data_IF_418041678945
#
_entry.id   IF_418041678945
#
_cell.length_a   1.000
_cell.length_b   1.000
_cell.length_c   1.000
_cell.angle_alpha   90.00
_cell.angle_beta   90.00
_cell.angle_gamma   90.00
#
_symmetry.space_group_name_H-M   'P 1'
#
loop_
_entity.id
_entity.type
_entity.pdbx_description
1 polymer ?
#
# COMPACT_ATOMS: atom_id res chain seq x y z
N UNK A 1 -18.29 -7.83 2.55
CA UNK A 1 -17.84 -8.47 1.31
C UNK A 1 -17.26 -9.47 2.16
N UNK A 2 -16.71 -10.61 1.78
CA UNK A 2 -15.83 -11.45 2.60
C UNK A 2 -14.35 -11.00 0.94
N UNK A 3 -13.55 -10.66 1.20
CA UNK A 3 -12.30 -11.14 0.18
C UNK A 3 -11.74 -12.15 0.21
N UNK A 4 -12.20 -13.01 0.85
CA UNK A 4 -11.38 -14.66 1.19
C UNK A 4 -10.80 -15.37 0.01
N UNK A 5 -12.10 -15.75 -0.77
CA UNK A 5 -11.71 -16.10 -1.66
C UNK A 5 -11.03 -15.79 -2.96
N UNK A 6 -11.08 -14.48 -3.27
CA UNK A 6 -10.08 -13.72 -3.77
C UNK A 6 -8.39 -13.83 -3.39
N UNK A 7 -8.26 -13.72 -2.27
CA UNK A 7 -7.45 -13.19 -1.34
C UNK A 7 -6.59 -15.12 -1.07
N UNK A 8 -7.52 -16.28 -1.21
CA UNK A 8 -7.30 -17.56 -1.18
C UNK A 8 -6.64 -17.75 -2.71
N UNK A 9 -7.15 -17.49 -3.95
CA UNK A 9 -6.05 -17.54 -5.02
C UNK A 9 -5.44 -16.74 -5.06
N UNK A 10 -5.19 -15.84 -4.83
CA UNK A 10 -4.19 -14.26 -4.82
C UNK A 10 -3.08 -14.96 -4.24
N UNK A 11 -2.84 -15.82 -3.14
CA UNK A 11 -1.88 -16.43 -1.85
C UNK A 11 -1.44 -17.83 -2.55
N UNK A 12 -2.30 -18.59 -3.65
CA UNK A 12 -2.46 -19.70 -4.64
C UNK A 12 -0.76 -19.14 -5.43
N UNK A 13 -1.62 -18.13 -6.08
CA UNK A 13 -0.71 -17.47 -7.30
C UNK A 13 1.11 -16.83 -6.77
N UNK A 14 1.07 -16.16 -5.44
CA UNK A 14 1.89 -15.93 -5.16
C UNK A 14 2.73 -16.67 -5.09
N UNK A 15 2.43 -17.99 -3.95
CA UNK A 15 2.93 -18.98 -3.87
C UNK A 15 4.03 -19.55 -5.06
N UNK A 16 3.10 -20.01 -6.04
CA UNK A 16 3.70 -20.04 -7.00
C UNK A 16 5.12 -19.59 -7.83
N UNK A 17 4.68 -17.91 -8.03
CA UNK A 17 5.91 -17.09 -8.18
C UNK A 17 6.86 -17.41 -7.16
N UNK A 18 6.72 -17.60 -5.95
CA UNK A 18 7.70 -17.70 -4.63
C UNK A 18 8.67 -18.51 -5.43
N UNK A 19 8.06 -19.77 -5.77
CA UNK A 19 9.04 -21.07 -6.57
C UNK A 19 10.00 -20.54 -7.81
N UNK A 20 9.28 -19.93 -8.81
CA UNK A 20 9.91 -19.11 -9.83
C UNK A 20 11.05 -18.40 -9.19
N UNK A 21 11.04 -17.42 -8.85
CA UNK A 21 11.84 -16.55 -8.14
C UNK A 21 13.05 -17.15 -7.36
N UNK A 22 12.46 -18.60 -6.70
CA UNK A 22 14.21 -19.17 -6.29
C UNK A 22 14.68 -19.86 -7.05
N UNK A 23 14.09 -19.99 -8.40
CA UNK A 23 15.00 -20.98 -9.50
C UNK A 23 15.17 -19.87 -10.47
N UNK A 24 15.05 -18.18 -10.51
CA UNK A 24 15.38 -17.87 -11.17
C UNK A 24 16.73 -17.17 -10.72
N UNK A 25 16.37 -17.39 -9.16
CA UNK A 25 17.99 -16.25 -8.55
C UNK A 25 19.03 -17.31 -8.60
N UNK A 26 18.90 -18.60 -8.94
CA UNK A 26 20.01 -19.76 -9.24
C UNK A 26 21.13 -19.81 -10.71
N UNK A 27 20.18 -18.79 -11.21
CA UNK A 27 20.83 -18.78 -12.59
C UNK A 27 20.76 -17.64 -13.45
N UNK A 28 20.32 -16.57 -13.39
CA UNK A 28 20.26 -15.11 -12.94
C UNK A 28 20.80 -13.97 -11.94
N UNK A 29 21.03 -12.60 -12.91
CA UNK A 29 21.65 -11.41 -11.77
C UNK A 29 20.30 -11.20 -10.69
N UNK A 30 20.76 -10.86 -9.64
CA UNK A 30 19.75 -10.24 -8.44
C UNK A 30 18.79 -8.95 -9.35
N UNK A 31 19.04 -7.98 -10.11
CA UNK A 31 18.49 -6.98 -11.28
C UNK A 31 17.33 -7.79 -11.93
N UNK A 32 17.44 -9.00 -12.73
CA UNK A 32 16.35 -9.59 -13.25
C UNK A 32 15.89 -10.33 -12.42
N UNK A 33 15.59 -10.80 -11.09
CA UNK A 33 14.92 -11.75 -9.99
C UNK A 33 14.00 -10.51 -9.61
N UNK A 34 14.38 -9.31 -9.22
CA UNK A 34 14.03 -8.46 -8.72
C UNK A 34 12.51 -8.09 -10.23
N UNK A 35 13.51 -7.51 -11.34
CA UNK A 35 12.41 -7.45 -12.43
C UNK A 35 10.80 -8.47 -12.40
N UNK A 36 11.43 -10.05 -12.10
CA UNK A 36 10.58 -10.92 -12.24
C UNK A 36 9.71 -10.59 -11.08
N UNK A 37 9.87 -10.25 -9.97
CA UNK A 37 9.18 -10.00 -8.62
C UNK A 37 8.07 -9.06 -9.13
N UNK A 38 8.77 -7.99 -9.89
CA UNK A 38 7.77 -6.66 -10.53
C UNK A 38 6.60 -7.03 -11.08
N UNK A 39 7.08 -7.75 -12.58
CA UNK A 39 5.99 -8.25 -12.94
C UNK A 39 5.40 -9.43 -12.76
N UNK A 40 5.92 -10.77 -11.32
CA UNK A 40 5.06 -11.75 -11.44
C UNK A 40 4.01 -11.90 -10.27
N UNK A 41 5.28 -10.94 -9.68
CA UNK A 41 4.84 -10.80 -7.71
C UNK A 41 3.66 -9.92 -7.85
N UNK A 42 4.11 -8.55 -8.13
CA UNK A 42 3.59 -7.00 -7.44
C UNK A 42 2.29 -7.00 -8.41
N UNK A 43 2.75 -7.26 -9.94
CA UNK A 43 1.28 -7.22 -10.82
C UNK A 43 0.29 -7.86 -9.82
N UNK A 44 0.03 -9.07 -9.34
CA UNK A 44 -0.73 -9.86 -9.00
C UNK A 44 -1.39 -9.12 -7.76
N UNK A 45 -0.14 -9.03 -6.99
CA UNK A 45 -0.54 -8.12 -5.78
C UNK A 45 -1.28 -6.53 -5.81
N UNK A 46 -1.11 -5.97 -6.59
CA UNK A 46 -1.68 -4.60 -7.09
C UNK A 46 -2.99 -4.91 -7.88
N UNK A 47 -3.25 -6.43 -8.33
CA UNK A 47 -4.81 -6.08 -8.81
C UNK A 47 -5.68 -5.90 -7.81
N UNK A 48 -6.43 -5.12 -8.10
CA UNK A 48 -7.85 -4.49 -6.84
C UNK A 48 -7.68 -4.10 -5.48
N UNK A 49 -5.69 -3.86 -5.61
CA UNK A 49 -5.14 -3.70 -4.05
C UNK A 49 -6.21 -2.68 -3.67
N UNK A 50 -7.05 -1.31 -4.37
CA UNK A 50 -7.78 -0.41 -3.48
C UNK A 50 -9.38 -1.28 -2.94
N UNK A 51 -9.80 -1.82 -3.51
CA UNK A 51 -10.70 -2.83 -3.01
C UNK A 51 -10.26 -3.55 -1.79
N UNK A 52 -9.52 -4.77 -2.19
CA UNK A 52 -9.28 -5.80 -1.02
C UNK A 52 -8.29 -5.32 -0.01
N UNK A 53 -7.52 -4.00 -0.52
CA UNK A 53 -6.63 -4.03 0.45
C UNK A 53 -6.86 -4.08 2.19
N UNK A 54 -8.31 -3.33 2.28
CA UNK A 54 -8.85 -2.96 3.37
C UNK A 54 -9.65 -4.37 4.00
N UNK A 55 -9.12 -5.29 3.26
CA UNK A 55 -9.82 -6.69 3.74
C UNK A 55 -9.72 -7.26 5.57
N UNK A 56 -9.76 -8.34 5.98
CA UNK A 56 -9.51 -8.74 7.04
C UNK A 56 -8.02 -8.58 7.50
N UNK A 57 -7.11 -8.31 8.62
CA UNK A 57 -5.81 -7.93 9.38
C UNK A 57 -5.64 -9.70 8.81
N UNK A 58 -6.44 -11.18 9.29
CA UNK A 58 -6.34 -11.95 8.34
C UNK A 58 -5.65 -12.35 7.06
N UNK A 59 -6.49 -11.71 5.96
CA UNK A 59 -5.80 -11.40 4.86
C UNK A 59 -4.98 -10.86 4.51
N UNK A 60 -4.74 -9.28 4.97
CA UNK A 60 -3.41 -9.32 4.99
C UNK A 60 -2.39 -9.26 4.79
N UNK A 61 -2.53 -9.98 6.49
CA UNK A 61 -1.36 -10.61 7.10
C UNK A 61 -1.07 -11.84 6.27
N UNK A 62 -1.64 -12.64 5.66
CA UNK A 62 -1.07 -13.43 4.87
C UNK A 62 -0.31 -13.80 3.46
N UNK A 63 -1.40 -12.23 2.38
CA UNK A 63 -0.40 -11.68 1.74
C UNK A 63 0.72 -11.18 2.08
N UNK A 64 1.21 -10.44 3.15
CA UNK A 64 2.65 -10.06 3.94
C UNK A 64 3.25 -10.74 4.01
N UNK A 65 2.81 -11.75 4.41
CA UNK A 65 3.89 -13.22 4.57
C UNK A 65 4.66 -13.67 3.77
N UNK A 66 3.69 -13.55 2.37
CA UNK A 66 4.36 -13.85 1.39
C UNK A 66 4.91 -13.64 0.51
N UNK A 67 4.70 -11.97 0.32
CA UNK A 67 5.56 -10.90 0.20
C UNK A 67 6.98 -11.01 1.13
N UNK A 68 7.09 -11.09 2.18
CA UNK A 68 7.97 -10.82 3.16
C UNK A 68 8.70 -12.37 2.66
N UNK A 69 8.19 -13.43 2.61
CA UNK A 69 9.16 -14.63 1.45
C UNK A 69 9.85 -14.13 0.47
N UNK A 70 9.23 -13.52 -0.81
CA UNK A 70 9.97 -13.29 -1.47
C UNK A 70 11.06 -11.92 -1.25
N UNK A 71 10.98 -11.18 -0.64
CA UNK A 71 12.18 -10.68 -0.36
C UNK A 71 13.10 -10.91 0.37
N UNK A 72 12.94 -12.58 1.12
CA UNK A 72 13.90 -12.94 1.58
C UNK A 72 14.67 -13.67 0.56
N UNK A 73 13.75 -13.78 -0.53
CA UNK A 73 14.35 -15.23 -1.52
C UNK A 73 15.18 -13.61 -2.58
N UNK A 74 14.91 -12.65 -2.61
CA UNK A 74 15.65 -11.31 -3.27
C UNK A 74 17.10 -11.22 -2.53
N UNK A 75 17.00 -11.48 -1.65
CA UNK A 75 18.20 -10.79 -0.44
C UNK A 75 18.91 -11.85 -0.20
N UNK A 76 18.10 -13.27 0.05
CA UNK A 76 19.03 -14.24 0.64
C UNK A 76 19.14 -13.95 2.25
N UNK A 77 18.18 -13.72 3.05
CA UNK A 77 18.19 -13.48 4.29
C UNK A 77 17.75 -15.06 4.90
N UNK A 78 18.17 -15.14 6.12
CA UNK A 78 17.17 -16.15 6.67
C UNK A 78 16.16 -16.15 7.22
N UNK A 79 15.20 -17.11 7.07
CA UNK A 79 13.78 -17.11 8.06
C UNK A 79 13.40 -15.94 8.81
N UNK A 80 13.75 -16.12 10.09
CA UNK A 80 14.18 -15.17 11.11
C UNK A 80 14.44 -13.69 11.47
N UNK A 81 15.37 -12.97 9.71
CA UNK A 81 16.06 -12.26 10.20
C UNK A 81 15.07 -10.96 9.43
N UNK A 82 14.89 -10.04 10.64
CA UNK A 82 14.18 -9.02 9.69
C UNK A 82 13.98 -8.16 8.57
N UNK A 83 13.13 -8.14 7.66
CA UNK A 83 13.02 -8.14 6.45
C UNK A 83 12.95 -6.57 6.48
N UNK A 84 12.88 -5.39 7.28
CA UNK A 84 12.67 -4.21 7.41
C UNK A 84 13.62 -3.30 6.40
N UNK A 85 14.76 -3.75 6.64
CA UNK A 85 16.09 -3.11 6.52
C UNK A 85 16.01 -3.41 4.93
N UNK A 86 15.22 -4.40 4.50
CA UNK A 86 15.24 -5.36 3.01
C UNK A 86 14.64 -4.41 1.93
N UNK A 87 13.42 -4.43 2.71
CA UNK A 87 12.46 -3.80 1.50
C UNK A 87 12.98 -2.43 1.28
N UNK A 88 13.14 -1.53 2.16
CA UNK A 88 13.80 0.07 2.16
C UNK A 88 15.00 -0.31 1.10
N UNK A 89 15.69 -1.00 1.05
CA UNK A 89 17.39 -1.69 0.29
C UNK A 89 16.73 -1.89 -1.64
N UNK A 90 15.82 -2.92 -1.09
CA UNK A 90 15.37 -3.25 -2.46
C UNK A 90 14.57 -1.92 -3.00
N UNK A 91 14.27 -0.93 -2.26
CA UNK A 91 12.93 0.36 -2.93
C UNK A 91 11.71 -0.60 -3.21
N UNK A 92 11.26 -1.14 -2.63
CA UNK A 92 9.67 -2.13 -2.82
C UNK A 92 8.95 -1.79 -1.76
N UNK A 93 7.68 -1.66 -1.63
CA UNK A 93 6.52 -0.95 -1.02
C UNK A 93 5.99 -2.79 -0.42
N UNK A 94 5.53 -2.25 0.92
CA UNK A 94 4.94 -3.81 1.98
C UNK A 94 3.49 -3.29 1.05
N UNK A 95 2.95 -4.54 1.05
CA UNK A 95 0.98 -4.49 0.55
C UNK A 95 0.36 -3.66 1.15
N UNK A 96 0.17 -3.64 2.33
CA UNK A 96 0.25 -2.07 2.93
C UNK A 96 0.30 -0.79 2.81
N UNK A 97 1.56 -0.36 2.16
CA UNK A 97 2.36 0.79 1.24
C UNK A 97 1.43 0.98 0.30
N UNK A 98 1.69 -0.30 -0.59
CA UNK A 98 0.92 -0.44 -2.04
C UNK A 98 -0.51 0.39 -1.67
N UNK A 99 -1.40 -0.42 -0.98
CA UNK A 99 -2.94 0.12 -0.78
C UNK A 99 -3.04 1.47 -0.11
N UNK A 100 -2.23 1.89 0.66
CA UNK A 100 -2.10 3.34 1.04
C UNK A 100 -2.03 3.98 -0.34
N UNK A 101 -0.83 4.04 -0.85
CA UNK A 101 -0.22 4.54 -2.16
C UNK A 101 -1.27 4.49 -3.25
N UNK A 102 -2.03 3.97 -3.65
CA UNK A 102 -3.13 3.43 -4.63
C UNK A 102 -4.69 4.26 -4.49
N UNK A 103 -4.80 3.98 -2.58
CA UNK A 103 -6.12 4.62 -2.66
C UNK A 103 -5.77 6.21 -2.40
N UNK A 104 -4.37 6.54 -2.35
CA UNK A 104 -4.55 7.98 -1.94
C UNK A 104 -4.46 8.44 -3.59
N UNK A 105 -3.89 7.67 -4.05
CA UNK A 105 -3.36 8.54 -5.47
C UNK A 105 -5.07 8.38 -6.36
N UNK A 106 -6.01 7.76 -5.89
CA UNK A 106 -7.21 7.53 -6.61
C UNK A 106 -8.36 8.53 -5.88
N UNK A 107 -8.22 8.67 -4.64
CA UNK A 107 -8.73 9.84 -4.11
C UNK A 107 -8.10 11.50 -4.38
N UNK A 108 -7.19 11.34 -4.44
CA UNK A 108 -6.25 12.72 -4.91
C UNK A 108 -7.04 13.31 -6.43
N UNK A 109 -7.57 12.52 -7.09
CA UNK A 109 -8.46 12.98 -8.49
C UNK A 109 -9.49 12.86 -8.39
N UNK A 110 -10.12 12.69 -6.68
CA UNK A 110 -11.12 12.78 -6.84
C UNK A 110 -11.80 14.41 -6.48
N UNK A 111 -12.62 14.64 -6.73
CA UNK A 111 -13.69 16.15 -6.42
C UNK A 111 -13.84 15.57 -4.52
N UNK A 112 -13.05 15.83 -3.88
CA UNK A 112 -13.29 16.00 -2.12
C UNK A 112 -13.57 16.82 -1.31
N UNK A 113 -14.85 16.88 -0.68
CA UNK A 113 -14.47 18.52 -0.33
C UNK A 113 -13.73 18.47 1.15
N UNK A 114 -13.46 20.02 0.87
CA UNK A 114 -12.21 20.27 2.12
C UNK A 114 -13.20 20.64 3.39
N UNK A 115 -12.24 21.34 4.19
CA UNK A 115 -13.08 21.88 5.25
C UNK A 115 -13.50 23.60 5.11
N UNK A 116 -12.51 24.11 4.22
CA UNK A 116 -12.35 25.25 3.57
C UNK A 116 -13.76 25.34 2.67
N UNK A 117 -14.38 24.38 2.15
CA UNK A 117 -15.66 24.47 1.08
C UNK A 117 -16.53 25.00 1.79
N UNK A 118 -16.92 24.29 2.42
CA UNK A 118 -17.95 24.34 3.34
C UNK A 118 -18.00 25.60 4.53
N UNK A 119 -16.60 25.90 5.31
CA UNK A 119 -16.98 27.20 5.89
C UNK A 119 -15.85 27.96 5.86
N UNK A 120 -15.62 29.23 5.73
CA UNK A 120 -14.72 30.69 5.73
C UNK A 120 -13.54 30.64 7.08
N UNK A 121 -14.18 30.00 7.92
CA UNK A 121 -13.31 29.83 9.11
C UNK A 121 -11.89 28.90 9.29
N UNK A 122 -10.80 29.71 9.25
CA UNK A 122 -9.76 29.34 9.29
C UNK A 122 -9.31 28.51 10.63
N UNK A 123 -9.82 27.18 11.08
CA UNK A 123 -9.93 25.88 11.95
C UNK A 123 -8.90 25.14 11.67
N UNK A 124 -7.95 24.96 12.76
CA UNK A 124 -7.03 23.92 12.60
C UNK A 124 -7.42 23.03 11.08
N UNK A 125 -8.41 22.22 11.20
CA UNK A 125 -8.79 21.68 10.01
C UNK A 125 -9.24 21.80 8.61
N UNK A 126 -9.20 23.62 8.51
CA UNK A 126 -9.71 23.54 7.24
C UNK A 126 -9.10 23.12 6.24
N UNK A 127 -7.75 22.52 5.93
CA UNK A 127 -7.63 21.91 4.72
C UNK A 127 -7.58 20.64 4.57
N UNK A 128 -8.19 19.84 5.89
CA UNK A 128 -8.51 18.35 5.73
C UNK A 128 -9.36 17.91 4.66
N UNK A 129 -9.43 16.66 4.39
CA UNK A 129 -10.79 16.77 3.96
C UNK A 129 -12.19 16.16 4.87
N UNK A 130 -13.22 16.78 4.54
CA UNK A 130 -14.50 16.08 5.31
C UNK A 130 -14.25 14.66 4.95
N UNK A 131 -14.72 14.00 6.41
CA UNK A 131 -15.02 12.49 6.25
C UNK A 131 -16.77 12.21 6.70
N UNK A 132 -17.61 11.88 5.06
CA UNK A 132 -18.69 11.42 5.98
C UNK A 132 -19.35 10.95 7.22
N UNK A 133 -20.58 11.33 7.89
CA UNK A 133 -20.62 10.68 8.99
C UNK A 133 -21.61 9.73 8.25
N UNK A 134 -21.06 8.53 9.07
CA UNK A 134 -21.58 7.34 8.29
C UNK A 134 -22.27 6.05 9.24
N UNK A 135 -23.46 4.98 9.22
CA UNK A 135 -23.88 4.14 9.66
C UNK A 135 -22.68 2.48 9.94
N UNK A 136 -22.10 2.68 8.66
CA UNK A 136 -21.63 0.67 8.22
C UNK A 136 -20.40 1.32 7.84
N UNK A 137 -20.17 0.57 8.40
CA UNK A 137 -18.30 0.04 8.48
C UNK A 137 -18.01 0.24 7.37
N UNK A 138 -18.58 -0.38 6.64
CA UNK A 138 -18.84 -0.72 4.74
C UNK A 138 -18.32 0.31 3.88
N UNK A 139 -18.65 1.54 4.51
CA UNK A 139 -18.62 2.96 3.68
C UNK A 139 -16.74 3.78 4.36
N UNK A 140 -16.64 3.13 5.18
CA UNK A 140 -14.76 3.26 5.97
C UNK A 140 -14.01 2.50 4.91
N UNK A 141 -14.82 1.47 4.04
CA UNK A 141 -13.76 0.53 3.04
C UNK A 141 -14.05 0.99 1.74
N UNK A 142 -14.18 2.00 1.90
CA UNK A 142 -14.60 2.97 0.12
C UNK A 142 -13.07 3.50 -0.09
N UNK A 143 -12.48 3.36 -1.32
CA UNK A 143 -11.44 3.82 -1.81
C UNK A 143 -11.23 5.63 -1.44
N UNK A 144 -12.59 6.24 -1.63
CA UNK A 144 -12.47 7.64 -1.06
C UNK A 144 -12.65 8.01 -0.20
N UNK A 145 -12.66 7.45 0.91
CA UNK A 145 -13.21 7.44 1.89
C UNK A 145 -11.89 7.05 2.96
N UNK A 146 -11.36 6.11 2.58
CA UNK A 146 -9.88 5.45 2.73
C UNK A 146 -8.77 5.91 2.41
N UNK A 147 -8.93 7.59 1.54
CA UNK A 147 -8.08 7.76 0.96
C UNK A 147 -7.77 9.04 1.54
N UNK A 148 -8.87 9.41 1.58
CA UNK A 148 -9.23 11.00 2.44
C UNK A 148 -8.63 11.26 4.05
N UNK A 149 -9.26 9.39 4.39
CA UNK A 149 -8.77 9.38 5.83
C UNK A 149 -6.90 8.98 5.80
N UNK A 150 -6.87 9.04 5.14
CA UNK A 150 -4.92 8.63 4.66
C UNK A 150 -4.45 10.08 4.34
N UNK A 151 -4.83 10.75 3.56
CA UNK A 151 -4.76 12.14 3.15
C UNK A 151 -4.40 13.28 4.39
N UNK A 152 -5.87 13.31 5.44
CA UNK A 152 -5.47 13.72 6.55
C UNK A 152 -4.15 13.71 7.55
N UNK A 153 -4.23 11.96 7.72
CA UNK A 153 -2.67 11.67 8.56
C UNK A 153 -1.49 12.17 7.73
N UNK A 154 -1.35 12.45 6.42
CA UNK A 154 0.14 12.84 6.06
C UNK A 154 -0.38 14.63 5.77
N UNK A 155 1.36 15.11 5.77
CA UNK A 155 1.37 16.37 5.81
C UNK A 155 0.97 17.18 5.07
N UNK A 156 0.87 18.61 4.68
CA UNK A 156 0.10 19.13 4.11
C UNK A 156 0.74 19.64 3.05
N UNK A 157 1.96 19.33 2.63
CA UNK A 157 2.87 19.25 1.30
C UNK A 157 2.60 18.38 0.31
N UNK A 158 2.02 16.97 0.99
CA UNK A 158 0.77 16.20 0.16
C UNK A 158 -0.48 16.62 -0.61
N UNK A 159 -0.96 17.25 0.26
CA UNK A 159 -2.61 17.94 0.12
C UNK A 159 -2.24 19.35 -1.20
N UNK A 160 -1.22 19.47 -1.00
CA UNK A 160 -0.84 20.90 -2.13
C UNK A 160 0.01 20.24 -3.25
N UNK A 161 0.23 19.22 -3.52
CA UNK A 161 0.44 18.34 -4.55
C UNK A 161 -0.49 18.10 -5.52
N UNK A 162 -0.50 19.20 -6.58
CA UNK A 162 -1.37 19.44 -7.93
C UNK A 162 -1.32 18.54 -9.26
N UNK A 163 0.06 18.21 -8.95
CA UNK A 163 0.79 16.67 -9.67
C UNK A 163 0.50 15.48 -9.46
N UNK A 164 -0.28 14.81 -9.86
CA UNK A 164 -0.16 13.16 -9.89
C UNK A 164 1.05 13.00 -9.45
N UNK A 165 2.03 12.35 -10.57
CA UNK A 165 3.41 12.09 -10.90
C UNK A 165 4.12 12.25 -9.58
N UNK A 166 3.95 13.41 -9.40
CA UNK A 166 5.27 13.98 -8.25
C UNK A 166 4.15 13.65 -6.96
N UNK A 167 3.19 13.67 -6.43
CA UNK A 167 2.79 12.91 -5.34
C UNK A 167 3.16 11.19 -5.48
N UNK A 168 2.61 10.97 -6.22
CA UNK A 168 2.86 9.60 -6.22
C UNK A 168 4.86 9.31 -5.57
N UNK A 169 5.20 9.41 -6.74
CA UNK A 169 6.70 9.24 -6.20
C UNK A 169 6.61 10.06 -4.98
N UNK A 170 6.66 11.13 -4.44
CA UNK A 170 7.01 11.86 -2.99
C UNK A 170 6.47 10.58 -1.72
N UNK A 171 5.04 10.13 -2.35
CA UNK A 171 4.50 9.08 -1.65
C UNK A 171 5.51 7.78 -1.62
N UNK A 172 5.38 7.44 -2.31
CA UNK A 172 6.21 6.13 -2.36
C UNK A 172 7.69 6.45 -1.65
N UNK A 173 8.73 7.67 -1.71
CA UNK A 173 9.53 7.28 -1.00
C UNK A 173 9.27 7.94 0.80
N UNK A 174 7.93 8.18 1.09
CA UNK A 174 7.49 8.51 2.05
C UNK A 174 6.98 7.03 2.74
N UNK A 175 6.51 6.03 2.07
CA UNK A 175 6.25 5.06 2.25
C UNK A 175 7.39 3.87 2.40
N UNK A 176 8.52 4.30 2.02
CA UNK A 176 9.91 3.12 2.15
C UNK A 176 9.97 3.10 3.63
N UNK A 177 9.78 4.10 4.10
CA UNK A 177 9.66 4.42 5.30
C UNK A 177 9.06 3.66 6.36
N UNK A 178 8.92 2.31 6.98
CA UNK A 178 8.26 1.47 7.62
C UNK A 178 7.89 1.81 8.96
N UNK A 179 8.39 2.85 9.73
CA UNK A 179 8.61 3.53 10.83
C UNK A 179 7.68 4.56 10.78
N UNK A 180 7.64 5.64 9.90
CA UNK A 180 6.68 6.53 9.62
C UNK A 180 4.88 5.98 9.72
N UNK A 181 4.43 4.79 8.94
CA UNK A 181 3.28 4.04 9.00
C UNK A 181 2.84 3.60 10.89
N UNK A 182 3.78 3.15 11.24
CA UNK A 182 3.58 2.67 12.91
C UNK A 182 3.22 3.81 13.80
N UNK A 183 3.79 4.63 14.05
CA UNK A 183 3.85 5.68 14.94
C UNK A 183 2.68 6.84 14.27
N UNK A 184 2.18 6.39 13.38
CA UNK A 184 0.67 7.12 12.82
C UNK A 184 -0.19 6.45 12.95
N UNK A 185 -0.60 5.49 13.87
CA UNK A 185 -1.92 4.31 13.74
C UNK A 185 -1.94 3.76 12.85
N UNK A 186 -1.00 3.38 11.46
CA UNK A 186 -1.93 3.28 10.53
C UNK A 186 -1.39 2.09 10.66
N UNK A 187 -2.39 0.84 10.53
CA UNK A 187 -2.41 -0.60 10.47
C UNK A 187 -1.07 -1.28 9.82
#
# INVERSE_FOLDING_TARGET
LSWSDHINQLCGKLSTVLYVLRRLKQVTSPEIVKCAYYALFESHLRYAITVWGNSSKFNTQRVLVLQKKAIRILMGTGPLESCRGAFKQLRILTSVALYILEVVAYASQQRLTRGNDVHTLNTRSAHDYILPTHRLTLYEKQPTYAGAKFLNILPQEFKNTTEQQQLRRKLIDWLLDPALLYNRGIP
#
